data_IF_638276002353
#
_entry.id   IF_638276002353
#
_cell.length_a   1.000
_cell.length_b   1.000
_cell.length_c   1.000
_cell.angle_alpha   90.00
_cell.angle_beta   90.00
_cell.angle_gamma   90.00
#
_symmetry.space_group_name_H-M   'P 1'
#
loop_
_entity.id
_entity.type
_entity.pdbx_description
1 polymer ?
#
# COMPACT_ATOMS: atom_id res chain seq x y z
N UNK A 1 -9.28 -13.92 22.20
CA UNK A 1 -8.07 -14.76 22.20
C UNK A 1 -6.87 -14.20 21.55
N UNK A 2 -6.42 -13.95 20.20
CA UNK A 2 -5.48 -13.63 19.47
C UNK A 2 -5.60 -11.95 19.15
N UNK A 3 -5.84 -11.11 20.17
CA UNK A 3 -6.69 -9.87 19.60
C UNK A 3 -5.94 -8.93 20.07
N UNK A 4 -4.82 -9.14 21.01
CA UNK A 4 -4.06 -8.22 21.51
C UNK A 4 -2.56 -8.06 20.71
N UNK A 5 -2.49 -8.65 19.42
CA UNK A 5 -1.21 -8.94 18.64
C UNK A 5 -1.88 -9.11 17.20
N UNK A 6 -3.10 -9.59 17.08
CA UNK A 6 -3.58 -9.64 15.46
C UNK A 6 -4.98 -8.82 15.07
N UNK A 7 -4.80 -8.36 13.84
CA UNK A 7 -6.31 -7.74 13.91
C UNK A 7 -7.40 -9.48 13.41
N UNK A 8 -8.80 -8.62 14.14
CA UNK A 8 -9.61 -9.78 14.81
C UNK A 8 -10.09 -10.67 13.68
N UNK A 9 -9.88 -10.36 12.52
CA UNK A 9 -10.28 -11.09 11.32
C UNK A 9 -9.74 -11.97 11.07
N UNK A 10 -8.41 -11.59 11.11
CA UNK A 10 -7.31 -12.41 10.69
C UNK A 10 -7.04 -13.99 11.59
N UNK A 11 -7.35 -13.03 12.82
CA UNK A 11 -6.94 -14.05 14.01
C UNK A 11 -8.37 -15.38 13.78
N UNK A 12 -9.69 -14.95 13.48
CA UNK A 12 -10.24 -15.90 13.52
C UNK A 12 -10.16 -16.91 12.18
N UNK A 13 -9.84 -16.63 11.42
CA UNK A 13 -9.12 -17.18 9.81
C UNK A 13 -8.46 -18.14 11.12
N UNK A 14 -7.22 -18.11 11.16
CA UNK A 14 -5.83 -18.25 11.92
C UNK A 14 -6.75 -19.65 12.99
N UNK A 15 -7.38 -18.91 13.76
CA UNK A 15 -8.12 -20.26 14.45
C UNK A 15 -8.77 -21.14 14.49
N UNK A 16 -9.80 -20.66 13.31
CA UNK A 16 -10.74 -21.93 12.39
C UNK A 16 -9.84 -22.65 11.38
N UNK A 17 -8.61 -22.30 11.03
CA UNK A 17 -8.52 -22.93 9.75
C UNK A 17 -7.29 -24.39 10.71
N UNK A 18 -6.98 -23.85 12.33
CA UNK A 18 -6.25 -24.54 13.47
C UNK A 18 -6.77 -25.63 13.66
N UNK A 19 -8.20 -25.62 13.35
CA UNK A 19 -9.22 -26.76 14.01
C UNK A 19 -10.12 -26.16 15.48
N UNK A 20 -9.76 -24.75 15.87
CA UNK A 20 -10.14 -24.26 17.02
C UNK A 20 -11.69 -24.18 16.92
N UNK A 21 -12.64 -24.17 17.97
CA UNK A 21 -13.97 -23.65 18.29
C UNK A 21 -13.48 -21.80 18.06
N UNK A 22 -14.26 -21.31 18.09
CA UNK A 22 -13.95 -19.97 18.10
C UNK A 22 -14.90 -19.19 19.49
N UNK A 23 -15.46 -20.16 19.96
CA UNK A 23 -16.38 -20.22 21.72
C UNK A 23 -15.68 -20.96 22.20
N UNK A 24 -14.77 -21.65 21.82
CA UNK A 24 -13.16 -22.49 23.03
C UNK A 24 -12.98 -21.38 24.12
N UNK A 25 -12.68 -21.57 25.01
CA UNK A 25 -12.16 -20.89 26.31
C UNK A 25 -10.10 -20.92 25.61
N UNK A 26 -9.25 -20.68 26.47
CA UNK A 26 -8.05 -20.86 26.14
C UNK A 26 -7.09 -22.29 26.71
N UNK A 27 -7.56 -22.45 27.74
CA UNK A 27 -7.55 -23.10 28.44
C UNK A 27 -8.15 -25.15 27.43
N UNK A 28 -9.45 -24.80 26.92
CA UNK A 28 -9.95 -26.11 26.31
C UNK A 28 -9.05 -26.50 25.10
N UNK A 29 -7.78 -25.64 24.55
CA UNK A 29 -7.20 -25.61 23.05
C UNK A 29 -6.22 -26.94 23.55
N UNK A 30 -6.38 -27.75 22.55
CA UNK A 30 -5.44 -29.07 22.62
C UNK A 30 -3.58 -28.15 21.84
N UNK A 31 -2.79 -28.69 22.78
CA UNK A 31 -1.88 -28.43 22.36
C UNK A 31 -1.25 -28.77 21.10
N UNK A 32 -1.56 -29.46 20.42
CA UNK A 32 -1.62 -29.81 18.88
C UNK A 32 -2.16 -28.85 18.11
N UNK A 33 -3.55 -27.70 18.35
CA UNK A 33 -4.01 -26.87 17.78
C UNK A 33 -2.92 -25.74 18.05
N UNK A 34 -2.39 -25.71 19.45
CA UNK A 34 -1.61 -24.60 19.64
C UNK A 34 -0.36 -24.40 18.83
N UNK A 35 0.35 -25.44 18.76
CA UNK A 35 1.15 -25.74 17.76
C UNK A 35 0.85 -25.10 16.28
N UNK A 36 0.26 -25.66 16.01
CA UNK A 36 -0.67 -24.86 14.46
C UNK A 36 -1.01 -23.62 14.31
N UNK A 37 -1.58 -23.28 15.32
CA UNK A 37 -1.25 -21.49 15.43
C UNK A 37 -0.17 -21.24 15.10
N UNK A 38 0.39 -21.33 16.17
CA UNK A 38 2.13 -21.08 15.76
C UNK A 38 2.61 -20.97 14.51
N UNK A 39 2.56 -22.34 13.70
CA UNK A 39 3.15 -22.25 12.59
C UNK A 39 2.46 -21.31 11.74
N UNK A 40 1.05 -21.38 11.89
CA UNK A 40 0.53 -20.39 11.42
C UNK A 40 0.43 -18.84 10.90
N UNK A 41 1.01 -18.42 12.19
CA UNK A 41 1.44 -16.91 12.10
C UNK A 41 2.40 -16.68 11.88
N UNK A 42 3.45 -18.07 11.76
CA UNK A 42 4.80 -17.87 10.66
C UNK A 42 4.85 -17.95 9.35
N UNK A 43 3.90 -18.99 8.99
CA UNK A 43 3.86 -19.29 7.85
C UNK A 43 2.19 -19.51 7.21
N UNK A 44 1.51 -18.43 6.79
CA UNK A 44 0.15 -19.11 5.92
C UNK A 44 0.19 -18.75 4.83
N UNK A 45 -0.52 -19.88 4.31
CA UNK A 45 -0.40 -20.40 3.26
C UNK A 45 -1.51 -20.32 2.56
N UNK A 46 -1.36 -19.60 0.90
CA UNK A 46 -2.85 -19.38 0.80
C UNK A 46 -2.55 -18.88 -0.85
N UNK A 47 -3.43 -19.91 -1.91
CA UNK A 47 -3.55 -19.59 -3.20
C UNK A 47 -4.19 -18.48 -3.36
N UNK A 48 -3.32 -17.28 -3.86
CA UNK A 48 -4.39 -16.39 -4.74
C UNK A 48 -4.98 -16.77 -6.13
N UNK A 49 -6.41 -16.37 -6.59
CA UNK A 49 -7.22 -17.51 -7.33
C UNK A 49 -7.60 -16.15 -8.44
N UNK A 50 -7.02 -14.85 -8.19
CA UNK A 50 -7.83 -13.69 -8.56
C UNK A 50 -7.33 -12.33 -7.58
N UNK A 51 -8.13 -11.28 -8.40
CA UNK A 51 -7.62 -9.77 -7.17
C UNK A 51 -9.15 -9.61 -7.30
N UNK A 52 -9.42 -7.97 -6.79
CA UNK A 52 -10.82 -7.70 -5.78
C UNK A 52 -10.92 -6.56 -6.97
N UNK A 53 -10.18 -6.54 -8.44
CA UNK A 53 -10.51 -5.45 -9.48
C UNK A 53 -10.12 -4.10 -8.89
N UNK A 54 -10.20 -3.36 -10.04
CA UNK A 54 -9.97 -2.28 -9.84
C UNK A 54 -9.78 -0.97 -8.59
N UNK A 55 -11.13 -1.40 -8.57
CA UNK A 55 -11.87 -0.56 -7.31
C UNK A 55 -11.43 -0.41 -5.66
N UNK A 56 -10.87 -2.03 -5.81
CA UNK A 56 -9.86 -1.71 -4.55
C UNK A 56 -8.38 -1.70 -4.76
N UNK A 57 -7.99 -1.27 -5.79
CA UNK A 57 -6.51 -0.93 -6.07
C UNK A 57 -6.28 0.57 -5.27
N UNK A 58 -4.91 0.23 -4.58
CA UNK A 58 -4.65 1.06 -4.05
C UNK A 58 -3.79 2.01 -4.31
N UNK A 59 -2.85 1.86 -5.18
CA UNK A 59 -2.11 2.04 -6.61
C UNK A 59 -2.44 2.14 -7.69
N UNK A 60 -1.97 3.03 -8.66
CA UNK A 60 -2.15 2.36 -10.44
C UNK A 60 -1.12 2.51 -10.73
N UNK A 61 -0.26 1.75 -11.38
CA UNK A 61 0.98 1.46 -11.94
C UNK A 61 0.58 2.05 -13.56
N UNK A 62 1.83 2.75 -13.64
CA UNK A 62 1.42 3.52 -15.12
C UNK A 62 1.37 4.84 -14.85
N UNK A 63 1.06 5.83 -15.84
CA UNK A 63 1.10 7.40 -15.94
C UNK A 63 2.15 8.16 -16.69
N UNK A 64 2.18 9.39 -16.50
CA UNK A 64 2.93 10.30 -17.03
C UNK A 64 4.32 9.85 -16.89
N UNK A 65 5.32 9.66 -18.23
CA UNK A 65 6.42 9.22 -17.98
C UNK A 65 7.48 10.74 -17.57
N UNK A 66 8.28 10.11 -16.12
CA UNK A 66 9.25 11.26 -15.44
C UNK A 66 9.88 11.64 -16.63
N UNK A 67 10.40 11.07 -17.61
CA UNK A 67 11.82 11.49 -18.12
C UNK A 67 11.29 13.03 -19.44
N UNK A 68 9.79 12.91 -18.94
CA UNK A 68 9.28 14.19 -19.89
C UNK A 68 8.93 15.23 -19.58
N UNK A 69 9.43 15.27 -17.84
CA UNK A 69 9.05 16.59 -16.96
C UNK A 69 10.52 16.44 -16.72
N UNK A 70 11.10 17.96 -16.56
CA UNK A 70 12.37 18.44 -15.41
C UNK A 70 12.07 18.35 -13.96
N UNK A 71 13.11 18.35 -13.21
CA UNK A 71 12.78 18.40 -11.71
C UNK A 71 11.62 19.36 -10.93
N UNK A 72 11.00 20.04 -11.31
CA UNK A 72 10.48 21.32 -11.12
C UNK A 72 9.35 20.50 -11.64
N UNK A 73 8.54 19.30 -11.86
CA UNK A 73 7.47 18.70 -12.62
C UNK A 73 7.08 19.31 -13.55
N UNK A 74 7.55 20.35 -13.84
CA UNK A 74 7.05 21.40 -16.03
C UNK A 74 7.18 20.16 -16.64
N UNK A 75 6.42 19.96 -17.27
CA UNK A 75 6.92 19.60 -18.99
C UNK A 75 7.51 19.67 -19.69
N UNK A 76 8.20 19.00 -20.54
CA UNK A 76 9.27 19.44 -21.43
C UNK A 76 8.65 19.58 -22.69
N UNK A 77 7.69 19.28 -22.89
CA UNK A 77 6.61 19.16 -24.53
C UNK A 77 6.06 20.29 -24.22
N UNK A 78 4.88 20.74 -22.94
CA UNK A 78 3.81 21.59 -22.76
C UNK A 78 4.21 22.84 -21.74
N UNK A 79 5.10 24.30 -22.17
CA UNK A 79 5.49 25.29 -21.34
C UNK A 79 4.31 25.39 -20.38
N UNK A 80 4.30 25.46 -19.07
CA UNK A 80 3.14 25.67 -18.26
C UNK A 80 2.69 24.60 -17.99
N UNK A 81 2.48 23.84 -18.10
CA UNK A 81 1.87 22.31 -17.71
C UNK A 81 2.73 21.83 -16.92
N UNK A 82 2.39 21.44 -15.41
CA UNK A 82 2.65 20.85 -14.10
C UNK A 82 2.05 19.34 -14.00
N UNK A 83 2.61 18.63 -13.64
CA UNK A 83 1.97 17.32 -12.97
C UNK A 83 2.93 16.81 -11.82
N UNK A 84 1.95 16.25 -10.82
CA UNK A 84 2.70 15.54 -9.71
C UNK A 84 1.80 14.29 -9.45
N UNK A 85 2.70 13.89 -7.92
CA UNK A 85 1.84 12.60 -7.35
C UNK A 85 1.68 11.39 -8.15
N UNK A 86 0.69 11.01 -8.30
CA UNK A 86 0.62 9.19 -8.79
C UNK A 86 0.24 9.99 -10.26
N UNK A 87 -0.02 10.84 -10.88
CA UNK A 87 -0.50 10.98 -12.17
C UNK A 87 1.13 10.81 -13.15
N UNK A 88 2.32 10.65 -12.47
CA UNK A 88 3.69 10.29 -12.98
C UNK A 88 4.17 9.01 -12.72
N UNK A 89 4.49 8.71 -13.84
CA UNK A 89 4.83 6.76 -13.62
C UNK A 89 5.53 6.82 -11.92
N UNK A 90 5.56 6.84 -11.04
CA UNK A 90 6.23 6.46 -9.70
C UNK A 90 5.30 5.47 -8.97
N UNK A 91 5.75 4.32 -9.08
CA UNK A 91 5.33 3.37 -8.05
C UNK A 91 6.12 3.22 -6.83
N UNK A 92 6.00 3.71 -5.45
CA UNK A 92 6.28 3.40 -4.55
C UNK A 92 6.29 2.26 -3.74
N UNK A 93 6.74 1.59 -2.90
CA UNK A 93 6.61 0.53 -1.91
C UNK A 93 5.43 0.64 -1.19
N UNK A 94 4.54 -0.26 -0.04
CA UNK A 94 3.68 0.38 0.64
C UNK A 94 4.21 0.59 1.49
N UNK A 95 3.65 1.88 2.39
CA UNK A 95 4.78 2.27 3.00
C UNK A 95 4.56 3.41 3.81
N UNK A 96 3.89 3.95 2.82
CA UNK A 96 3.62 5.57 2.90
C UNK A 96 3.92 6.71 1.65
N UNK A 97 5.25 5.86 0.74
CA UNK A 97 6.30 6.32 0.17
C UNK A 97 5.62 6.86 -0.62
N UNK A 98 4.10 6.44 -1.34
CA UNK A 98 3.47 7.16 -2.75
C UNK A 98 3.03 8.92 -1.97
N UNK A 99 2.47 8.74 -0.90
CA UNK A 99 2.00 9.93 -0.08
C UNK A 99 3.04 10.90 -0.01
N UNK A 100 4.42 10.59 0.28
CA UNK A 100 5.82 11.12 0.36
C UNK A 100 6.48 11.74 -1.10
N UNK A 101 5.97 10.91 -2.02
CA UNK A 101 6.04 11.54 -3.15
C UNK A 101 5.33 12.45 -4.01
N UNK A 102 3.82 12.10 -3.31
CA UNK A 102 2.92 12.98 -3.83
C UNK A 102 3.26 14.47 -3.20
N UNK A 103 3.59 14.89 -1.90
CA UNK A 103 3.86 16.05 -1.58
C UNK A 103 5.51 16.81 -2.01
N UNK A 104 6.08 15.52 -2.30
CA UNK A 104 7.36 16.10 -2.41
C UNK A 104 7.87 16.69 -3.93
N UNK A 105 6.60 15.99 -4.82
CA UNK A 105 6.44 16.38 -6.32
C UNK A 105 5.77 18.08 -6.32
N UNK A 106 4.57 17.85 -5.29
CA UNK A 106 3.61 19.18 -5.27
C UNK A 106 4.70 20.24 -5.00
N UNK A 107 5.85 19.88 -3.34
CA UNK A 107 7.10 21.02 -3.26
C UNK A 107 7.72 21.52 -4.56
N UNK A 108 8.04 20.74 -5.18
CA UNK A 108 9.24 20.86 -6.28
C UNK A 108 8.34 21.40 -7.85
N UNK A 109 6.82 21.14 -8.23
CA UNK A 109 6.08 21.89 -8.94
C UNK A 109 6.02 23.61 -8.14
N UNK A 110 5.44 24.12 -6.91
CA UNK A 110 5.53 25.05 -6.52
C UNK A 110 6.93 25.44 -6.49
N UNK A 111 7.71 25.37 -6.38
CA UNK A 111 8.95 26.28 -6.62
C UNK A 111 9.02 26.60 -8.49
N UNK A 112 9.21 25.98 -9.08
CA UNK A 112 8.87 25.59 -10.63
C UNK A 112 7.78 26.83 -11.06
N UNK A 113 6.57 26.63 -10.56
CA UNK A 113 5.52 27.86 -10.73
C UNK A 113 5.94 29.09 -10.63
N UNK A 114 6.58 29.57 -9.29
CA UNK A 114 7.08 30.68 -8.77
C UNK A 114 8.47 30.97 -9.98
N UNK A 115 9.26 30.25 -10.30
CA UNK A 115 9.96 30.65 -11.52
C UNK A 115 9.80 30.91 -12.80
N UNK A 116 8.71 30.13 -13.04
CA UNK A 116 7.98 30.16 -14.55
C UNK A 116 7.27 31.39 -14.43
N UNK A 117 6.29 31.68 -13.21
CA UNK A 117 5.63 33.06 -13.51
C UNK A 117 6.78 34.31 -13.32
N UNK A 118 7.57 34.59 -12.52
CA UNK A 118 8.52 35.40 -12.25
C UNK A 118 9.49 35.58 -13.48
N UNK A 119 9.65 34.71 -15.00
CA UNK A 119 10.49 34.81 -15.97
C UNK A 119 9.38 35.24 -16.95
N UNK A 120 8.43 35.84 -16.47
CA UNK A 120 7.50 36.42 -17.92
C UNK A 120 6.89 37.89 -17.78
#
# INVERSE_FOLDING_TARGET
MLTGFLHRRLGHVILKCSGVDLNSTCGEIPQKAVLRIAKMLKAFDFKAVGTTGFENAQVTAGGAQCAQFFKTCMSKKAKGLFAVGEVLNVDGDCGGFNLAFAWGSAFAAKNGIIEYLGSR
#
